data_IF_981705719637
#
_entry.id   IF_981705719637
#
_cell.length_a   1.000
_cell.length_b   1.000
_cell.length_c   1.000
_cell.angle_alpha   90.00
_cell.angle_beta   90.00
_cell.angle_gamma   90.00
#
_symmetry.space_group_name_H-M   'P 1'
#
loop_
_entity.id
_entity.type
_entity.pdbx_description
1 polymer ?
#
# COMPACT_ATOMS: atom_id res chain seq x y z
N UNK A 1 -58.40 25.36 20.70
CA UNK A 1 -57.22 25.75 20.19
C UNK A 1 -55.97 24.72 19.65
N UNK A 2 -56.13 24.00 18.34
CA UNK A 2 -54.95 22.93 18.46
C UNK A 2 -53.61 23.21 18.25
N UNK A 3 -52.78 22.89 18.47
CA UNK A 3 -51.33 23.00 17.77
C UNK A 3 -50.45 21.65 17.90
N UNK A 4 -50.80 20.79 16.43
CA UNK A 4 -49.92 19.84 16.19
C UNK A 4 -48.58 20.29 15.99
N UNK A 5 -47.78 19.38 16.69
CA UNK A 5 -46.35 20.41 15.99
C UNK A 5 -45.31 18.92 15.58
N UNK A 6 -45.82 18.11 14.79
CA UNK A 6 -44.66 17.07 13.99
C UNK A 6 -43.67 17.92 13.40
N UNK A 7 -42.37 17.51 14.48
CA UNK A 7 -40.73 17.84 14.21
C UNK A 7 -40.25 16.56 13.26
N UNK A 8 -40.47 17.00 12.24
CA UNK A 8 -39.54 16.14 11.35
C UNK A 8 -38.50 16.28 11.38
N UNK A 9 -37.58 15.35 11.46
CA UNK A 9 -36.20 14.90 11.52
C UNK A 9 -35.46 14.71 9.85
N UNK A 10 -34.89 15.96 9.78
CA UNK A 10 -33.82 16.10 8.52
C UNK A 10 -32.93 15.34 8.71
N UNK A 11 -32.92 13.76 7.99
CA UNK A 11 -31.74 12.81 7.23
C UNK A 11 -30.85 13.77 6.42
N UNK A 12 -29.85 14.68 6.96
CA UNK A 12 -29.26 15.08 6.07
C UNK A 12 -27.84 14.38 6.37
N UNK A 13 -27.83 13.39 5.84
CA UNK A 13 -26.15 12.90 5.19
C UNK A 13 -25.73 13.22 4.37
N UNK A 14 -25.05 14.54 4.48
CA UNK A 14 -23.93 15.44 3.91
C UNK A 14 -23.02 14.46 4.14
N UNK A 15 -22.22 13.67 4.01
CA UNK A 15 -21.13 13.42 3.65
C UNK A 15 -20.54 14.71 3.27
N UNK A 16 -19.83 15.60 4.22
CA UNK A 16 -19.04 16.62 3.44
C UNK A 16 -17.63 15.96 3.00
N UNK A 17 -17.48 15.48 1.88
CA UNK A 17 -16.39 15.23 1.14
C UNK A 17 -15.40 16.55 1.50
N UNK A 18 -14.32 15.80 2.50
CA UNK A 18 -13.77 16.97 2.94
C UNK A 18 -12.82 16.95 1.22
N UNK A 19 -12.93 18.43 1.22
CA UNK A 19 -11.83 18.64 0.53
C UNK A 19 -10.37 18.86 1.30
N UNK A 20 -9.31 17.60 1.63
CA UNK A 20 -8.11 17.08 1.82
C UNK A 20 -6.86 17.61 1.20
N UNK A 21 -6.57 18.53 1.54
CA UNK A 21 -5.68 18.85 0.94
C UNK A 21 -4.46 18.09 0.39
N UNK A 22 -5.10 17.57 -0.84
CA UNK A 22 -4.63 16.70 -1.62
C UNK A 22 -3.64 17.41 -2.67
N UNK A 23 -2.65 17.83 -2.83
CA UNK A 23 -1.78 18.55 -3.56
C UNK A 23 -1.32 17.67 -4.36
N UNK A 24 -2.17 18.21 -5.37
CA UNK A 24 -0.82 18.07 -7.01
C UNK A 24 -0.89 16.46 -7.28
N UNK A 25 -1.44 15.23 -7.49
CA UNK A 25 -1.41 14.49 -8.44
C UNK A 25 -2.66 14.86 -9.49
N UNK A 26 -2.30 16.29 -10.07
CA UNK A 26 -3.87 16.42 -11.53
C UNK A 26 -3.18 15.26 -12.51
N UNK A 27 -3.61 14.47 -12.42
CA UNK A 27 -4.26 13.83 -13.63
C UNK A 27 -3.73 12.19 -13.76
N UNK A 28 -3.33 11.54 -12.47
CA UNK A 28 -3.12 9.91 -11.89
C UNK A 28 -4.37 9.85 -11.19
N UNK A 29 -5.05 8.67 -12.01
CA UNK A 29 -6.57 8.11 -11.45
C UNK A 29 -5.55 6.74 -11.37
N UNK A 30 -5.58 6.26 -9.91
CA UNK A 30 -5.30 4.75 -9.57
C UNK A 30 -6.32 3.61 -10.44
N UNK A 31 -7.72 4.19 -10.13
CA UNK A 31 -8.66 3.42 -10.18
C UNK A 31 -8.99 2.98 -11.58
N UNK A 32 -8.96 4.27 -12.48
CA UNK A 32 -8.84 3.75 -13.78
C UNK A 32 -7.23 3.44 -14.06
N UNK A 33 -6.45 3.86 -13.91
CA UNK A 33 -4.93 3.27 -14.56
C UNK A 33 -4.61 1.40 -14.07
N UNK A 34 -4.55 1.35 -12.42
CA UNK A 34 -4.02 0.59 -11.99
C UNK A 34 -5.16 -0.41 -11.92
N UNK A 35 -6.61 -0.26 -12.35
CA UNK A 35 -7.91 -1.11 -11.81
C UNK A 35 -7.78 -1.80 -10.23
N UNK A 36 -7.70 -0.25 -9.13
CA UNK A 36 -7.71 -0.74 -7.98
C UNK A 36 -9.27 0.02 -7.87
N UNK A 37 -9.80 -0.50 -6.56
CA UNK A 37 -11.27 -0.22 -5.73
C UNK A 37 -11.18 1.05 -5.75
N UNK A 38 -12.05 2.12 -5.66
CA UNK A 38 -11.83 3.46 -4.92
C UNK A 38 -11.46 3.39 -3.52
N UNK A 39 -12.04 2.02 -2.31
CA UNK A 39 -11.53 1.97 -1.41
C UNK A 39 -9.91 1.38 -1.18
N UNK A 40 -9.20 0.83 -1.92
CA UNK A 40 -8.11 0.75 -1.87
C UNK A 40 -6.99 2.04 -2.40
N UNK A 41 -7.71 2.16 -3.15
CA UNK A 41 -6.87 3.39 -3.77
C UNK A 41 -7.18 4.64 -2.47
N UNK A 42 -8.43 4.85 -1.91
CA UNK A 42 -8.46 6.31 -0.43
C UNK A 42 -7.33 5.00 0.35
N UNK A 43 -7.35 4.44 0.92
CA UNK A 43 -6.60 3.67 1.86
C UNK A 43 -4.82 3.95 1.47
N UNK A 44 -4.86 3.42 0.19
CA UNK A 44 -2.81 3.87 -0.61
C UNK A 44 -2.89 5.71 -0.52
N UNK A 45 -3.78 6.18 -0.30
CA UNK A 45 -4.15 7.66 -0.38
C UNK A 45 -3.72 8.25 1.03
N UNK A 46 -4.14 7.45 2.10
CA UNK A 46 -4.47 8.23 3.67
C UNK A 46 -2.74 7.37 3.64
N UNK A 47 -2.49 6.13 3.63
CA UNK A 47 -1.12 5.80 3.98
C UNK A 47 -0.04 7.13 3.94
N UNK A 48 -0.06 7.43 2.27
CA UNK A 48 0.72 8.36 1.90
C UNK A 48 0.82 9.70 2.39
N UNK A 49 -0.67 10.11 2.82
CA UNK A 49 -0.63 11.67 3.46
C UNK A 49 0.01 11.32 4.55
N UNK A 50 -0.07 9.97 5.42
CA UNK A 50 0.65 9.76 6.48
C UNK A 50 1.66 9.87 6.96
N UNK A 51 2.74 9.43 6.24
CA UNK A 51 4.21 8.65 6.01
C UNK A 51 4.55 9.81 5.35
N UNK A 52 4.19 9.64 3.49
CA UNK A 52 5.24 10.66 2.75
C UNK A 52 5.07 11.89 2.76
N UNK A 53 3.81 12.74 3.62
CA UNK A 53 4.04 14.20 3.40
C UNK A 53 4.47 14.62 4.81
N UNK A 54 5.46 13.71 5.06
CA UNK A 54 5.45 14.20 6.77
C UNK A 54 6.65 15.77 6.69
N UNK A 55 7.35 15.10 5.45
CA UNK A 55 8.02 16.77 5.16
C UNK A 55 7.90 18.09 4.90
N UNK A 56 6.76 18.74 5.72
CA UNK A 56 6.03 19.99 4.97
C UNK A 56 4.92 19.90 3.73
N UNK A 57 4.15 18.96 3.93
CA UNK A 57 3.50 18.76 2.28
C UNK A 57 4.59 18.71 0.76
N UNK A 58 5.82 17.88 1.05
CA UNK A 58 6.34 17.51 0.04
C UNK A 58 5.63 16.96 -1.10
N UNK A 59 4.68 16.11 -0.64
CA UNK A 59 4.06 15.23 -1.42
C UNK A 59 5.05 13.93 -1.91
N UNK A 60 5.79 13.54 -1.21
CA UNK A 60 7.23 12.67 -2.19
C UNK A 60 7.84 11.72 -0.52
N UNK A 61 8.10 10.82 -0.75
CA UNK A 61 8.50 9.63 0.51
C UNK A 61 9.75 9.68 -0.04
N UNK A 62 10.67 10.25 0.82
CA UNK A 62 12.28 9.86 0.54
C UNK A 62 12.70 8.79 1.41
N UNK A 63 13.67 8.60 1.95
CA UNK A 63 14.08 7.54 2.79
C UNK A 63 13.75 7.52 4.14
N UNK A 64 13.67 8.76 5.16
CA UNK A 64 13.19 9.13 6.28
C UNK A 64 11.69 8.82 6.48
N UNK A 65 11.02 9.22 5.34
CA UNK A 65 9.28 8.44 5.31
C UNK A 65 9.31 7.48 5.27
N UNK A 66 10.03 6.61 4.16
CA UNK A 66 9.76 5.19 3.86
C UNK A 66 10.68 4.30 4.82
N UNK A 67 11.26 4.69 5.70
CA UNK A 67 11.60 4.35 6.81
C UNK A 67 10.81 3.69 8.23
N UNK A 68 10.01 5.07 7.98
CA UNK A 68 8.79 5.41 9.06
C UNK A 68 7.54 4.54 8.86
N UNK A 69 7.50 4.42 7.24
CA UNK A 69 6.49 3.63 6.91
C UNK A 69 6.68 1.91 6.81
N UNK A 70 7.70 1.40 6.83
CA UNK A 70 8.22 0.34 6.90
C UNK A 70 7.75 0.16 8.57
N UNK A 71 8.28 0.83 9.06
CA UNK A 71 8.39 0.76 11.06
C UNK A 71 6.93 0.85 10.95
N UNK A 72 5.98 1.02 10.77
CA UNK A 72 4.33 1.01 10.60
C UNK A 72 3.36 0.03 10.56
N UNK A 73 4.40 -0.19 9.15
CA UNK A 73 3.70 -1.93 8.66
C UNK A 73 4.69 -2.59 9.39
N UNK A 74 5.09 -2.67 10.50
CA UNK A 74 5.68 -3.63 11.42
C UNK A 74 6.73 -4.76 10.66
N UNK A 75 7.34 -4.04 9.37
CA UNK A 75 8.76 -4.69 8.84
C UNK A 75 9.93 -4.20 9.66
N UNK A 76 10.52 -5.30 9.80
CA UNK A 76 12.12 -5.25 10.53
C UNK A 76 12.82 -3.87 9.88
N UNK A 77 13.44 -3.25 10.61
CA UNK A 77 14.22 -2.31 10.09
C UNK A 77 15.30 -2.59 9.02
N UNK A 78 15.22 -2.26 8.03
CA UNK A 78 16.08 -2.06 7.06
C UNK A 78 17.77 -1.30 7.54
N UNK A 79 19.07 -1.76 6.92
CA UNK A 79 20.17 -1.10 7.17
C UNK A 79 19.88 0.26 6.08
N UNK A 80 20.78 1.14 6.37
CA UNK A 80 20.49 2.54 5.35
C UNK A 80 21.07 2.16 3.65
N UNK A 81 21.70 1.13 3.22
CA UNK A 81 21.77 0.98 2.21
C UNK A 81 20.70 0.25 1.80
N UNK A 82 20.50 -0.83 2.57
CA UNK A 82 19.05 -1.92 1.82
C UNK A 82 17.70 -0.94 1.74
N UNK A 83 17.59 -0.39 2.23
CA UNK A 83 16.60 0.97 2.68
C UNK A 83 16.84 1.79 1.08
N UNK A 84 17.50 2.43 0.88
CA UNK A 84 17.92 3.32 -0.59
C UNK A 84 17.88 2.04 -1.53
N UNK A 85 18.42 1.03 -1.65
CA UNK A 85 17.77 0.18 -2.21
C UNK A 85 16.71 -0.33 -2.68
N UNK A 86 15.69 -0.64 -2.11
CA UNK A 86 14.06 -0.99 -1.86
C UNK A 86 13.87 0.40 -2.24
N UNK A 87 13.96 1.85 -2.22
CA UNK A 87 13.48 2.69 -2.65
C UNK A 87 13.97 3.25 -4.31
N UNK A 88 14.90 2.45 -4.57
CA UNK A 88 15.35 2.72 -5.96
C UNK A 88 14.96 1.45 -6.80
N UNK A 89 14.59 0.80 -6.26
CA UNK A 89 13.44 -0.36 -6.93
C UNK A 89 12.40 0.03 -7.38
N UNK A 90 11.60 0.64 -6.64
CA UNK A 90 10.35 1.47 -6.23
C UNK A 90 10.40 2.51 -7.14
N UNK A 91 11.42 3.31 -7.06
CA UNK A 91 11.54 4.63 -8.20
C UNK A 91 11.76 4.59 -9.31
N UNK A 92 10.88 4.41 -10.16
CA UNK A 92 10.66 4.02 -11.66
C UNK A 92 11.38 5.50 -12.13
N UNK A 93 11.84 6.39 -11.66
CA UNK A 93 12.18 7.63 -12.24
C UNK A 93 13.86 8.14 -11.84
N UNK A 94 13.99 6.83 -10.56
CA UNK A 94 15.22 7.14 -10.09
C UNK A 94 15.78 8.71 -9.83
N UNK A 95 14.63 9.13 -9.24
CA UNK A 95 14.64 10.33 -8.33
C UNK A 95 15.14 10.44 -6.93
N UNK A 96 15.39 9.51 -6.36
CA UNK A 96 15.53 9.07 -5.23
C UNK A 96 14.36 9.37 -4.01
N UNK A 97 13.20 9.65 -4.60
CA UNK A 97 12.26 9.81 -3.70
C UNK A 97 10.86 9.08 -4.60
N UNK A 98 9.94 8.48 -3.57
CA UNK A 98 8.44 8.07 -4.52
C UNK A 98 7.78 8.80 -4.57
N UNK A 99 7.03 9.01 -5.54
CA UNK A 99 6.20 10.21 -5.82
C UNK A 99 4.77 9.17 -5.43
N UNK A 100 3.62 9.63 -5.48
CA UNK A 100 2.03 9.18 -5.40
C UNK A 100 1.70 7.72 -6.30
N UNK A 101 2.51 8.42 -7.07
CA UNK A 101 2.20 7.24 -8.41
C UNK A 101 3.02 5.92 -8.21
N UNK A 102 4.56 5.95 -7.99
CA UNK A 102 5.24 5.11 -7.41
C UNK A 102 4.88 4.16 -6.86
N UNK A 103 4.47 5.01 -5.21
CA UNK A 103 3.82 4.71 -4.07
C UNK A 103 2.22 3.58 -4.77
N UNK A 104 1.82 3.97 -4.94
CA UNK A 104 0.46 3.64 -5.14
C UNK A 104 0.73 2.17 -6.42
N UNK A 105 1.35 2.41 -7.38
CA UNK A 105 1.95 1.37 -8.06
C UNK A 105 2.36 0.35 -7.44
N UNK A 106 3.74 0.57 -6.04
CA UNK A 106 4.51 -0.36 -5.22
C UNK A 106 3.19 -1.30 -4.73
N UNK A 107 2.07 -0.23 -3.80
CA UNK A 107 0.94 -0.97 -2.87
C UNK A 107 0.23 -1.92 -3.99
N UNK A 108 0.18 -1.67 -4.91
CA UNK A 108 -1.00 -2.61 -5.80
C UNK A 108 0.36 -4.15 -5.72
N UNK A 109 0.52 -3.87 -6.40
CA UNK A 109 1.60 -5.08 -6.45
C UNK A 109 2.03 -5.90 -5.28
N UNK A 110 2.07 -5.33 -4.32
CA UNK A 110 2.58 -6.14 -2.65
C UNK A 110 0.89 -6.65 -2.44
N UNK A 111 0.24 -6.36 -2.93
CA UNK A 111 -1.41 -6.19 -2.96
C UNK A 111 -1.81 -7.88 -2.97
N UNK A 112 -1.14 -8.13 -4.74
CA UNK A 112 -0.86 -9.13 -5.36
C UNK A 112 -0.31 -10.41 -4.50
N UNK A 113 0.70 -9.87 -3.88
CA UNK A 113 1.52 -10.88 -3.02
C UNK A 113 0.73 -11.77 -1.91
N UNK A 114 0.04 -10.88 -1.27
CA UNK A 114 -1.19 -10.97 0.14
C UNK A 114 -2.40 -11.63 -0.85
N UNK A 115 -3.15 -11.39 -2.21
CA UNK A 115 -3.49 -12.15 -2.64
C UNK A 115 -3.66 -13.52 -3.38
N UNK A 116 -2.56 -13.60 -3.75
CA UNK A 116 -1.94 -14.70 -4.93
C UNK A 116 -1.77 -15.74 -4.37
N UNK A 117 -0.56 -15.70 -2.52
CA UNK A 117 0.55 -16.38 -2.30
C UNK A 117 -0.04 -17.30 -1.22
N UNK A 118 -1.62 -17.87 -0.82
CA UNK A 118 -1.63 -18.59 0.14
C UNK A 118 -2.00 -19.84 -0.26
N UNK A 119 -1.90 -20.35 -1.54
CA UNK A 119 -2.09 -21.13 -1.94
C UNK A 119 -1.17 -21.99 -3.33
N UNK A 120 -0.18 -22.88 -2.79
CA UNK A 120 0.29 -23.44 -4.03
C UNK A 120 1.73 -23.55 -3.85
N UNK A 121 2.57 -23.57 -2.78
CA UNK A 121 4.16 -23.77 -2.53
C UNK A 121 4.00 -24.65 -1.44
N UNK A 122 3.46 -25.93 -1.55
CA UNK A 122 3.45 -27.05 -0.87
C UNK A 122 3.68 -28.01 -1.40
N UNK A 123 4.62 -28.98 -1.28
CA UNK A 123 5.15 -30.17 -2.02
C UNK A 123 5.98 -29.97 -3.32
N UNK A 124 6.88 -29.88 -3.75
CA UNK A 124 7.79 -30.67 -4.28
C UNK A 124 9.32 -30.67 -3.57
N UNK A 125 8.55 -31.11 -1.61
CA UNK A 125 9.60 -32.27 -1.19
C UNK A 125 8.87 -34.21 -1.60
N UNK A 126 8.99 -33.97 -3.08
CA UNK A 126 8.69 -35.49 -3.13
C UNK A 126 9.74 -36.16 -3.98
N UNK A 127 10.67 -36.85 -3.20
CA UNK A 127 11.73 -38.10 -3.68
C UNK A 127 13.40 -37.90 -3.93
N UNK A 128 13.98 -37.57 -2.85
CA UNK A 128 15.12 -37.89 -2.88
C UNK A 128 14.92 -39.10 -2.28
N UNK A 129 14.94 -40.71 -3.10
CA UNK A 129 14.58 -41.72 -2.81
C UNK A 129 16.13 -42.45 -2.23
N UNK A 130 16.44 -42.32 -0.68
CA UNK A 130 17.41 -42.90 -0.04
C UNK A 130 17.53 -44.40 -0.46
N UNK A 131 18.60 -43.97 -1.93
CA UNK A 131 18.71 -45.72 -1.97
C UNK A 131 19.78 -46.03 -0.71
N UNK A 132 19.44 -47.20 -0.10
CA UNK A 132 20.06 -48.00 0.81
C UNK A 132 19.64 -49.37 0.23
N UNK A 133 20.30 -50.51 -0.19
CA UNK A 133 20.01 -51.64 -0.52
C UNK A 133 21.35 -52.06 -0.74
N UNK A 134 22.28 -52.90 -0.35
CA UNK A 134 22.29 -53.81 0.84
C UNK A 134 22.97 -55.09 -0.48
N UNK A 135 23.66 -55.75 0.34
CA UNK A 135 24.14 -56.66 0.06
C UNK A 135 25.35 -57.39 -1.00
N UNK A 136 26.58 -57.98 -0.51
CA UNK A 136 27.16 -59.14 -0.36
C UNK A 136 27.23 -59.92 -1.65
N UNK A 137 28.82 -60.16 -1.93
CA UNK A 137 29.47 -61.17 -0.90
C UNK A 137 30.87 -61.38 -1.15
#
# INVERSE_FOLDING_TARGET
ASADAAGGIASGSGVKQGSGAGGGASGFDPVAELGMTAEEAAAAAAMFARYGDMSRGSGRIGEYEFRRLLQAAGAPALPPCELTLALLLHDGDKKGWLSFRDWVTWWVKEGEWSRGGGEGRQEEEEGVEAGSDKGGK
#
